data_IF_329037286317
#
_entry.id   IF_329037286317
#
_cell.length_a   1.000
_cell.length_b   1.000
_cell.length_c   1.000
_cell.angle_alpha   90.00
_cell.angle_beta   90.00
_cell.angle_gamma   90.00
#
_symmetry.space_group_name_H-M   'P 1'
#
loop_
_entity.id
_entity.type
_entity.pdbx_description
1 polymer ?
#
# COMPACT_ATOMS: atom_id res chain seq x y z
N UNK A 1 22.63 -4.62 -20.03
CA UNK A 1 22.91 -2.97 -19.41
C UNK A 1 21.93 -2.38 -19.77
N UNK A 2 21.87 -1.95 -20.57
CA UNK A 2 20.83 -0.67 -20.63
C UNK A 2 19.43 -1.19 -19.76
N UNK A 3 19.06 -2.36 -19.88
CA UNK A 3 17.61 -2.32 -19.34
C UNK A 3 18.13 -2.31 -17.59
N UNK A 4 19.31 -2.66 -17.11
CA UNK A 4 19.69 -2.31 -15.64
C UNK A 4 20.07 -1.00 -15.15
N UNK A 5 20.50 -0.07 -15.71
CA UNK A 5 20.19 1.15 -16.09
C UNK A 5 18.76 2.08 -15.65
N UNK A 6 17.92 1.86 -16.40
CA UNK A 6 16.44 2.02 -16.88
C UNK A 6 16.07 1.82 -15.34
N UNK A 7 16.13 0.64 -14.90
CA UNK A 7 15.13 0.06 -13.73
C UNK A 7 15.93 0.41 -12.79
N UNK A 8 17.63 1.27 -12.68
CA UNK A 8 17.82 1.96 -11.41
C UNK A 8 17.74 3.25 -11.83
N UNK A 9 17.21 3.87 -12.37
CA UNK A 9 16.75 5.67 -12.96
C UNK A 9 14.91 4.97 -12.50
N UNK A 10 14.24 4.31 -12.64
CA UNK A 10 13.20 3.83 -12.05
C UNK A 10 13.24 4.34 -9.95
N UNK A 11 14.29 3.49 -9.65
CA UNK A 11 14.32 3.08 -8.42
C UNK A 11 14.82 4.64 -7.85
N UNK A 12 15.54 5.35 -8.50
CA UNK A 12 16.24 6.84 -8.11
C UNK A 12 15.09 8.07 -7.55
N UNK A 13 14.12 7.67 -9.10
CA UNK A 13 12.97 8.61 -9.27
C UNK A 13 11.91 7.98 -7.73
N UNK A 14 11.33 6.57 -7.52
CA UNK A 14 11.13 6.41 -6.51
C UNK A 14 11.43 6.41 -4.84
N UNK A 15 12.80 6.77 -5.23
CA UNK A 15 13.89 7.38 -3.48
C UNK A 15 13.95 8.47 -3.58
N UNK A 16 13.41 9.80 -4.39
CA UNK A 16 13.04 10.70 -3.95
C UNK A 16 12.47 11.57 -2.96
N UNK A 17 13.23 12.43 -2.02
CA UNK A 17 11.83 12.71 -1.15
C UNK A 17 10.90 12.80 -0.95
N UNK A 18 10.08 13.61 -2.27
CA UNK A 18 8.64 13.81 -2.29
C UNK A 18 7.94 12.89 -2.55
N UNK A 19 8.58 11.32 -3.47
CA UNK A 19 7.64 10.48 -3.54
C UNK A 19 7.59 9.57 -2.15
N UNK A 20 8.64 9.29 -1.36
CA UNK A 20 8.77 9.11 -0.18
C UNK A 20 8.18 9.29 1.02
N UNK A 21 7.80 11.16 0.99
CA UNK A 21 6.28 11.41 1.66
C UNK A 21 5.64 11.00 1.45
N UNK A 22 4.92 11.11 -0.42
CA UNK A 22 3.53 10.64 -0.20
C UNK A 22 3.00 9.04 0.08
N UNK A 23 4.00 8.31 -0.35
CA UNK A 23 4.03 7.20 0.00
C UNK A 23 3.41 7.11 1.60
N UNK A 24 4.01 7.49 2.51
CA UNK A 24 4.22 7.70 4.25
C UNK A 24 2.94 7.71 4.28
N UNK A 25 2.80 8.99 3.61
CA UNK A 25 1.40 9.64 3.54
C UNK A 25 0.06 8.71 3.25
N UNK A 26 0.36 8.18 2.37
CA UNK A 26 -0.63 6.97 1.44
C UNK A 26 -0.65 6.38 2.35
N UNK A 27 0.51 5.43 2.87
CA UNK A 27 0.36 4.35 3.81
C UNK A 27 -0.13 4.93 5.64
N UNK A 28 0.21 6.21 5.88
CA UNK A 28 -0.75 6.33 6.70
C UNK A 28 -2.22 6.50 6.74
N UNK A 29 -2.84 7.27 5.78
CA UNK A 29 -3.97 7.40 5.55
C UNK A 29 -4.76 6.14 5.40
N UNK A 30 -4.25 5.01 4.59
CA UNK A 30 -4.37 3.45 4.11
C UNK A 30 -4.49 2.64 5.65
N UNK A 31 -3.53 3.11 6.39
CA UNK A 31 -3.98 2.61 8.02
C UNK A 31 -4.94 2.78 8.39
N UNK A 32 -5.19 4.43 8.48
CA UNK A 32 -6.47 5.08 9.18
C UNK A 32 -7.95 4.54 8.66
N UNK A 33 -8.00 4.23 7.35
CA UNK A 33 -8.76 3.61 7.02
C UNK A 33 -9.01 2.06 6.64
N UNK A 34 -7.90 1.23 6.95
CA UNK A 34 -7.94 0.09 6.71
C UNK A 34 -8.44 -0.48 8.24
N UNK A 35 -8.26 0.25 9.09
CA UNK A 35 -7.88 0.19 10.78
C UNK A 35 -9.32 0.49 11.30
N UNK A 36 -10.08 1.07 10.42
CA UNK A 36 -11.83 1.20 10.53
C UNK A 36 -12.29 -0.18 11.18
N UNK A 37 -12.77 -0.10 12.20
CA UNK A 37 -13.32 -1.19 13.06
C UNK A 37 -14.56 -1.88 12.42
N UNK A 38 -14.42 -3.14 11.93
CA UNK A 38 -15.08 -3.38 10.82
C UNK A 38 -15.15 -3.76 9.47
N UNK A 39 -13.82 -3.07 8.79
CA UNK A 39 -13.75 -3.54 7.66
C UNK A 39 -12.79 -4.41 7.07
N UNK A 40 -11.47 -5.07 7.89
CA UNK A 40 -10.54 -5.36 7.69
C UNK A 40 -10.61 -6.86 7.89
N UNK A 41 -10.69 -7.50 9.13
CA UNK A 41 -10.47 -8.63 8.86
C UNK A 41 -12.02 -9.44 9.66
N UNK A 42 -12.98 -8.72 9.64
CA UNK A 42 -14.45 -9.40 10.54
C UNK A 42 -15.29 -9.74 8.98
N UNK A 43 -14.63 -8.79 7.97
CA UNK A 43 -15.95 -8.63 6.70
C UNK A 43 -15.12 -9.73 5.92
N UNK A 44 -13.85 -10.27 5.96
CA UNK A 44 -13.26 -11.47 5.37
C UNK A 44 -13.48 -12.90 5.65
N UNK A 45 -13.85 -12.59 6.98
CA UNK A 45 -14.01 -14.18 7.64
C UNK A 45 -15.23 -14.05 7.70
N UNK A 46 -16.41 -13.26 7.16
CA UNK A 46 -17.87 -12.82 7.59
C UNK A 46 -18.41 -13.61 6.29
N UNK A 47 -17.80 -12.84 4.94
CA UNK A 47 -17.58 -13.54 3.57
C UNK A 47 -16.93 -15.34 3.54
N UNK A 48 -16.08 -15.38 4.44
CA UNK A 48 -15.50 -16.97 4.57
C UNK A 48 -16.49 -17.90 5.22
N UNK A 49 -17.15 -17.52 6.78
CA UNK A 49 -17.85 -18.16 7.16
C UNK A 49 -19.88 -17.62 6.24
N UNK A 50 -20.33 -18.93 6.40
CA UNK A 50 -21.54 -19.28 5.59
C UNK A 50 -22.14 -18.99 7.36
N UNK A 51 -22.91 -17.60 6.72
CA UNK A 51 -23.96 -17.32 7.54
C UNK A 51 -25.33 -17.21 6.99
N UNK A 52 -26.22 -18.61 7.19
CA UNK A 52 -27.05 -18.69 6.79
C UNK A 52 -27.04 -19.05 4.67
#
# INVERSE_FOLDING_TARGET
MENFELLMGGFATALTPMHITLMIVGVLLGLIVGVLPGLGAPNGVSLLIPLT
#
